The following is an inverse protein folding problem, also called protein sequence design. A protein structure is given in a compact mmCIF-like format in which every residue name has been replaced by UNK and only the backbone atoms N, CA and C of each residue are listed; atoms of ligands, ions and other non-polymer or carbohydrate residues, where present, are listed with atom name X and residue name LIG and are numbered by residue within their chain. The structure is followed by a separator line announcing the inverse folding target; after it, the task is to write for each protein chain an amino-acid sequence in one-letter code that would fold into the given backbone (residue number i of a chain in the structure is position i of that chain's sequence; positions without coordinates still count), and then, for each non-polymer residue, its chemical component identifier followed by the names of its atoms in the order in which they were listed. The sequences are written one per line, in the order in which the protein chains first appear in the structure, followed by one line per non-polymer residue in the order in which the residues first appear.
data_IF_195528751889
#
_entry.id   IF_195528751889
#
_cell.length_a   1.000
_cell.length_b   1.000
_cell.length_c   1.000
_cell.angle_alpha   90.00
_cell.angle_beta   90.00
_cell.angle_gamma   90.00
#
_symmetry.space_group_name_H-M   'P 1'
#
loop_
_entity.id
_entity.type
_entity.pdbx_description
1 polymer ?
#
# COMPACT_ATOMS: atom_id res chain seq x y z
N UNK A 1 7.61 -7.07 -11.07
CA UNK A 1 8.90 -7.79 -11.09
C UNK A 1 9.46 -6.16 -10.24
N UNK A 2 9.45 -5.19 -10.92
CA UNK A 2 10.16 -3.87 -10.33
C UNK A 2 9.94 -3.31 -8.71
N UNK A 3 8.49 -3.77 -8.36
CA UNK A 3 8.51 -3.32 -7.53
C UNK A 3 8.69 -3.80 -5.53
N UNK A 4 9.66 -4.83 -5.68
CA UNK A 4 11.14 -4.83 -4.79
C UNK A 4 12.64 -4.65 -5.57
N UNK A 5 12.38 -3.83 -6.26
CA UNK A 5 13.60 -3.05 -6.10
C UNK A 5 14.33 -2.38 -5.36
N UNK A 6 15.74 -2.21 -5.51
CA UNK A 6 16.36 -0.94 -4.03
C UNK A 6 16.14 0.55 -5.24
N UNK A 7 16.60 1.55 -4.76
CA UNK A 7 15.99 2.72 -5.53
C UNK A 7 17.13 3.26 -6.45
N UNK A 8 18.40 2.72 -5.99
CA UNK A 8 19.12 2.83 -7.39
C UNK A 8 19.35 1.68 -8.50
N UNK A 9 18.56 0.35 -8.36
CA UNK A 9 17.97 -0.05 -9.67
C UNK A 9 16.99 0.21 -9.99
N UNK A 10 16.03 1.21 -9.87
CA UNK A 10 15.24 1.95 -10.92
C UNK A 10 15.73 2.69 -11.95
N UNK A 11 16.35 3.43 -11.94
CA UNK A 11 17.36 3.49 -13.44
C UNK A 11 18.06 2.50 -14.44
N UNK A 12 18.12 1.05 -13.98
CA UNK A 12 18.43 0.19 -14.80
C UNK A 12 17.05 -0.60 -15.06
N UNK A 13 16.39 -0.67 -14.08
CA UNK A 13 15.34 -1.40 -14.32
C UNK A 13 14.34 -0.66 -15.47
N UNK A 14 13.91 0.82 -15.55
CA UNK A 14 13.43 1.56 -16.28
C UNK A 14 14.27 1.89 -17.44
N UNK A 15 15.45 1.47 -17.78
CA UNK A 15 15.95 1.27 -19.44
C UNK A 15 15.69 0.20 -19.79
N UNK A 16 15.95 -1.22 -19.28
CA UNK A 16 15.29 -2.45 -19.29
C UNK A 16 13.96 -2.87 -19.99
N UNK A 17 13.06 -1.92 -19.29
CA UNK A 17 11.92 -2.15 -19.16
C UNK A 17 11.50 -1.15 -20.63
N UNK A 18 11.76 0.11 -20.86
CA UNK A 18 12.19 0.56 -22.26
C UNK A 18 12.35 0.24 -23.33
N UNK A 19 13.68 -0.44 -23.44
CA UNK A 19 14.48 -1.63 -24.58
C UNK A 19 13.31 -2.79 -24.89
N UNK A 20 12.74 -3.13 -23.84
CA UNK A 20 11.22 -4.43 -24.13
C UNK A 20 10.53 -4.16 -24.73
N UNK A 21 9.43 -3.15 -23.84
CA UNK A 21 8.42 -2.84 -24.43
C UNK A 21 8.35 -1.64 -25.37
N UNK A 22 8.84 -1.76 -26.20
CA UNK A 22 9.18 -0.27 -27.56
C UNK A 22 7.37 0.02 -27.76
N UNK A 23 6.11 -0.62 -27.80
CA UNK A 23 5.21 -0.20 -27.83
C UNK A 23 4.41 0.41 -27.26
N UNK A 24 4.72 0.62 -26.00
CA UNK A 24 4.70 1.54 -24.79
C UNK A 24 5.25 2.56 -24.78
N UNK A 25 4.36 4.03 -25.14
CA UNK A 25 5.32 5.49 -25.00
C UNK A 25 4.75 5.97 -23.80
N UNK A 26 6.14 6.29 -23.18
CA UNK A 26 5.83 7.29 -21.75
C UNK A 26 6.19 8.56 -22.63
N UNK A 27 5.55 9.71 -21.76
CA UNK A 27 6.03 10.98 -22.33
C UNK A 27 7.50 11.32 -21.63
N UNK A 28 8.46 11.12 -21.93
CA UNK A 28 10.24 11.11 -21.54
C UNK A 28 10.18 12.85 -21.06
N UNK A 29 10.19 12.71 -19.87
CA UNK A 29 10.32 14.48 -19.35
C UNK A 29 11.46 14.28 -18.46
N UNK A 30 12.30 14.66 -18.66
CA UNK A 30 13.92 14.91 -17.96
C UNK A 30 13.56 14.15 -16.32
N UNK A 31 14.37 13.16 -16.03
CA UNK A 31 14.18 12.60 -14.97
C UNK A 31 13.12 11.92 -14.33
N UNK A 32 12.59 11.81 -15.15
CA UNK A 32 10.87 10.63 -14.77
C UNK A 32 11.35 9.24 -15.20
N UNK A 33 11.25 8.29 -14.70
CA UNK A 33 11.09 6.77 -14.79
C UNK A 33 9.71 6.16 -14.74
N UNK A 34 9.66 4.98 -15.40
CA UNK A 34 8.58 4.06 -15.25
C UNK A 34 7.62 4.16 -14.10
N UNK A 35 8.02 3.80 -13.23
CA UNK A 35 7.71 4.38 -11.51
C UNK A 35 6.80 5.48 -11.22
N UNK A 36 7.07 6.28 -12.06
CA UNK A 36 6.33 7.79 -11.89
C UNK A 36 5.26 7.88 -12.20
N UNK A 37 4.75 7.17 -13.26
CA UNK A 37 3.45 7.02 -14.37
C UNK A 37 2.61 5.55 -13.11
N UNK A 38 1.39 5.99 -13.39
CA UNK A 38 0.45 5.49 -13.18
C UNK A 38 -0.71 5.09 -14.38
N UNK A 39 -1.34 4.40 -14.64
CA UNK A 39 -2.52 3.93 -15.55
C UNK A 39 -4.09 4.49 -14.96
N UNK A 40 -4.58 6.00 -15.33
CA UNK A 40 -5.66 6.03 -15.48
C UNK A 40 -6.50 5.32 -15.79
N UNK A 41 -7.65 4.67 -14.51
CA UNK A 41 -8.44 3.63 -15.03
C UNK A 41 -9.57 4.03 -16.22
N UNK A 42 -9.89 5.19 -16.00
CA UNK A 42 -10.87 5.97 -16.93
C UNK A 42 -10.37 6.15 -18.75
N UNK A 43 -9.49 6.96 -18.40
CA UNK A 43 -8.85 6.98 -19.73
C UNK A 43 -8.05 6.04 -20.19
N UNK A 44 -7.32 5.07 -19.41
CA UNK A 44 -6.15 4.36 -19.56
C UNK A 44 -5.06 4.75 -20.61
N UNK A 45 -4.89 5.89 -19.89
CA UNK A 45 -3.16 6.64 -20.36
C UNK A 45 -2.42 6.58 -19.10
N UNK A 46 -0.99 6.97 -19.45
CA UNK A 46 0.02 7.29 -18.55
C UNK A 46 -0.23 8.19 -18.08
N UNK A 47 -0.17 8.82 -17.05
CA UNK A 47 -0.25 10.01 -16.14
C UNK A 47 0.56 10.11 -14.73
N UNK A 48 1.39 11.18 -14.43
CA UNK A 48 2.35 11.32 -13.45
C UNK A 48 1.62 10.94 -12.06
N UNK A 49 2.08 10.05 -11.04
CA UNK A 49 1.75 10.60 -9.76
C UNK A 49 1.37 11.86 -9.04
N UNK A 50 2.39 12.39 -9.59
CA UNK A 50 2.67 14.49 -9.12
C UNK A 50 0.89 15.31 -9.58
N UNK A 51 0.66 14.49 -10.19
CA UNK A 51 -0.96 14.96 -10.68
C UNK A 51 -1.99 14.47 -9.49
N UNK A 52 -2.04 13.32 -8.98
CA UNK A 52 -2.91 12.77 -8.14
C UNK A 52 -2.68 12.96 -6.38
N UNK A 53 -1.43 13.52 -6.53
CA UNK A 53 -1.11 14.47 -4.88
C UNK A 53 -1.81 15.57 -4.75
N UNK A 54 -3.14 15.31 -3.28
CA UNK A 54 -3.71 16.29 -2.86
C UNK A 54 -2.54 17.42 -2.07
N UNK A 55 -3.19 18.50 -2.30
CA UNK A 55 -2.95 19.33 -1.08
C UNK A 55 -2.62 19.13 -0.15
N UNK A 56 -1.32 18.66 0.61
CA UNK A 56 -1.27 18.67 1.96
C UNK A 56 -1.57 20.05 2.77
N UNK A 57 -2.75 20.04 4.06
CA UNK A 57 -2.45 21.41 4.55
C UNK A 57 -2.46 20.64 6.05
N UNK A 58 -1.38 21.20 6.87
CA UNK A 58 -1.16 20.95 8.37
C UNK A 58 -2.47 21.18 8.98
N UNK A 59 -2.75 20.29 9.50
CA UNK A 59 -3.69 20.34 10.65
C UNK A 59 -3.42 20.62 11.93
N UNK A 60 -3.16 21.48 12.32
CA UNK A 60 -2.40 22.16 13.77
C UNK A 60 -3.34 21.55 15.06
N UNK A 61 -4.71 21.38 14.80
CA UNK A 61 -5.02 19.76 16.13
C UNK A 61 -4.98 18.48 15.66
N UNK A 62 -3.56 18.20 14.45
CA UNK A 62 -3.29 16.75 14.41
C UNK A 62 -1.98 16.63 14.94
N UNK A 63 -1.74 15.41 15.87
CA UNK A 63 -0.12 15.35 16.04
C UNK A 63 0.55 14.94 15.07
N UNK A 64 2.06 16.15 14.86
CA UNK A 64 3.34 15.76 13.98
C UNK A 64 3.21 14.25 13.48
N UNK A 65 3.32 12.97 14.61
CA UNK A 65 3.46 11.96 14.39
C UNK A 65 2.25 11.15 13.95
N UNK A 66 0.88 11.73 13.57
CA UNK A 66 -0.16 11.07 12.90
C UNK A 66 -0.37 11.64 11.02
N UNK A 67 0.15 13.35 11.37
CA UNK A 67 0.05 14.23 9.80
C UNK A 67 0.72 13.38 8.40
N UNK A 68 0.38 12.48 8.06
CA UNK A 68 1.01 12.09 6.98
C UNK A 68 0.96 13.00 5.43
N UNK A 69 2.21 13.31 5.40
CA UNK A 69 2.19 14.19 3.58
C UNK A 69 2.03 13.28 2.95
N UNK A 70 0.89 13.96 1.90
CA UNK A 70 0.97 13.11 1.02
C UNK A 70 2.07 13.19 -0.27
N UNK A 71 3.18 12.25 -0.38
CA UNK A 71 3.98 12.31 -1.71
C UNK A 71 3.36 11.44 -2.97
N UNK A 72 4.25 11.34 -4.09
CA UNK A 72 4.15 10.54 -5.12
C UNK A 72 4.17 9.23 -4.73
N UNK A 73 5.19 9.07 -3.99
CA UNK A 73 5.46 7.54 -3.83
C UNK A 73 4.65 7.01 -2.35
N UNK A 74 3.66 7.78 -1.75
CA UNK A 74 2.65 7.67 -0.74
C UNK A 74 1.17 7.55 -1.10
N UNK A 75 1.32 8.19 -2.32
CA UNK A 75 -0.12 7.68 -3.39
C UNK A 75 0.24 6.89 -3.66
N UNK A 76 1.45 5.97 -4.69
CA UNK A 76 1.68 5.02 -5.23
C UNK A 76 1.69 3.98 -4.24
N UNK A 77 2.14 3.69 -2.81
CA UNK A 77 1.49 2.74 -2.39
C UNK A 77 0.43 2.70 -1.66
N UNK A 78 -0.43 3.44 -1.76
CA UNK A 78 -1.52 3.61 -0.99
C UNK A 78 -2.66 2.79 -2.39
N UNK A 79 -2.34 2.96 -3.84
CA UNK A 79 -3.10 2.84 -4.42
C UNK A 79 -2.92 1.35 -4.66
N UNK A 80 -1.98 0.76 -4.64
CA UNK A 80 -1.42 -0.82 -4.40
C UNK A 80 -1.85 -1.53 -3.04
N UNK A 81 -1.97 -0.80 -1.78
CA UNK A 81 -2.72 -1.26 -0.77
C UNK A 81 -4.59 -1.74 -0.95
N UNK A 82 -5.19 -1.52 -2.08
CA UNK A 82 -6.33 -1.67 -2.46
C UNK A 82 -6.34 -3.38 -2.65
N UNK A 83 -5.01 -3.84 -3.27
CA UNK A 83 -5.17 -5.32 -3.65
C UNK A 83 -4.76 -6.06 -2.58
N UNK A 84 -4.35 -7.93 -2.09
CA UNK A 84 -3.80 -7.98 -1.26
C UNK A 84 -2.35 -8.60 -1.80
N UNK A 85 -1.37 -7.64 -0.83
CA UNK A 85 -0.17 -7.04 -0.65
C UNK A 85 1.09 -7.28 0.15
N UNK A 86 2.22 -7.42 0.32
CA UNK A 86 2.62 -7.32 1.09
C UNK A 86 4.13 -6.31 1.05
N UNK A 87 3.94 -5.80 2.00
CA UNK A 87 4.59 -4.48 1.98
C UNK A 87 5.92 -4.51 2.80
N UNK A 88 6.94 -4.77 2.04
CA UNK A 88 8.36 -5.32 2.68
C UNK A 88 9.34 -3.62 2.60
N UNK A 89 9.37 -3.09 3.47
CA UNK A 89 10.16 -1.57 4.06
C UNK A 89 11.10 -2.14 5.42
N UNK A 90 12.41 -1.75 5.47
CA UNK A 90 12.81 -1.51 6.81
C UNK A 90 12.11 -0.48 8.15
N UNK A 91 12.59 -0.72 9.16
CA UNK A 91 12.07 -0.28 9.96
C UNK A 91 12.51 0.97 10.63
N UNK A 92 11.01 2.20 10.93
CA UNK A 92 11.60 3.73 11.12
C UNK A 92 11.08 3.89 9.80
N UNK A 93 10.06 3.70 8.93
CA UNK A 93 9.82 4.22 7.54
C UNK A 93 8.80 4.83 7.58
N UNK A 94 7.87 4.56 8.75
CA UNK A 94 6.70 5.38 8.63
C UNK A 94 5.45 4.45 8.04
N UNK A 95 5.86 2.94 7.62
CA UNK A 95 4.61 1.75 7.47
C UNK A 95 3.13 2.02 8.13
N UNK A 96 3.75 1.73 9.46
CA UNK A 96 2.95 1.74 10.03
C UNK A 96 1.61 2.95 10.40
N UNK A 97 2.13 4.54 10.27
CA UNK A 97 1.21 5.29 9.78
C UNK A 97 0.43 5.32 8.28
N UNK A 98 0.90 4.84 7.46
CA UNK A 98 0.20 4.61 6.28
C UNK A 98 -0.68 3.74 6.16
N UNK A 99 -0.26 2.59 6.31
CA UNK A 99 -0.64 1.40 6.53
C UNK A 99 -2.41 1.62 7.74
N UNK A 100 -2.02 2.43 8.66
CA UNK A 100 -3.56 2.86 9.80
C UNK A 100 -3.89 3.88 9.23
N UNK A 101 -3.39 4.57 8.46
CA UNK A 101 -4.44 5.34 7.54
C UNK A 101 -5.05 4.80 6.90
N UNK A 102 -4.80 4.35 5.67
CA UNK A 102 -5.27 3.50 4.94
C UNK A 102 -6.40 2.29 5.32
N UNK A 103 -6.12 2.11 6.47
CA UNK A 103 -6.97 0.89 7.15
C UNK A 103 -8.33 1.90 7.85
N UNK A 104 -8.36 2.64 8.50
CA UNK A 104 -8.76 3.93 8.88
C UNK A 104 -9.94 4.76 7.14
N UNK A 105 -9.23 4.66 6.56
CA UNK A 105 -10.14 4.74 5.06
C UNK A 105 -11.61 3.68 4.97
N UNK A 106 -10.98 3.08 5.39
CA UNK A 106 -12.24 0.99 5.07
C UNK A 106 -13.03 1.95 5.89
N UNK A 107 -14.38 1.09 5.03
CA UNK A 107 -15.58 1.01 5.83
C UNK A 107 -15.54 0.51 7.21
N UNK A 108 -15.73 0.62 7.93
CA UNK A 108 -15.64 0.02 9.61
C UNK A 108 -16.63 -0.91 9.62
N UNK A 109 -17.80 -0.99 8.75
CA UNK A 109 -19.01 -1.91 8.73
C UNK A 109 -19.07 -3.19 7.72
N UNK A 110 -18.02 -3.10 6.77
CA UNK A 110 -17.36 -4.06 5.52
C UNK A 110 -16.44 -4.62 6.59
N UNK A 111 -15.49 -4.00 7.23
CA UNK A 111 -13.99 -4.40 7.37
C UNK A 111 -13.79 -4.72 8.55
N UNK A 112 -13.11 -5.63 9.27
CA UNK A 112 -12.58 -6.02 10.32
C UNK A 112 -10.83 -5.56 10.35
N UNK A 113 -10.59 -4.95 11.28
CA UNK A 113 -8.63 -4.84 11.23
C UNK A 113 -8.59 -5.45 12.19
N UNK A 114 -7.35 -6.49 11.96
CA UNK A 114 -6.58 -7.31 12.94
C UNK A 114 -5.16 -7.06 13.05
N UNK A 115 -4.12 -6.29 14.28
CA UNK A 115 -3.41 -6.32 14.30
C UNK A 115 -2.70 -7.27 15.08
N UNK A 116 -1.63 -7.99 14.44
CA UNK A 116 -1.05 -9.05 14.69
C UNK A 116 0.80 -8.79 14.79
N UNK A 117 0.98 -8.22 16.19
CA UNK A 117 2.47 -8.08 16.13
C UNK A 117 2.97 -9.58 16.07
N UNK A 118 3.80 -9.48 15.02
CA UNK A 118 4.58 -10.65 14.71
C UNK A 118 6.20 -10.32 15.37
N UNK A 119 6.86 -11.50 16.09
CA UNK A 119 7.89 -11.56 16.73
C UNK A 119 8.74 -12.74 17.08
N UNK A 120 9.72 -12.55 16.97
CA UNK A 120 10.54 -13.54 17.50
C UNK A 120 10.02 -14.87 17.92
N UNK A 121 9.35 -14.29 19.07
CA UNK A 121 8.40 -15.39 20.34
C UNK A 121 7.29 -15.58 19.82
N UNK A 122 6.41 -15.51 18.82
CA UNK A 122 5.30 -15.65 17.87
C UNK A 122 5.10 -16.73 17.34
N UNK A 123 4.80 -17.85 18.57
CA UNK A 123 4.32 -19.19 17.67
C UNK A 123 3.04 -19.62 16.97
N UNK A 124 3.10 -20.30 16.61
CA UNK A 124 2.01 -20.55 15.32
C UNK A 124 0.79 -21.06 16.51
N UNK A 125 0.74 -21.20 17.10
CA UNK A 125 -0.22 -21.51 18.54
C UNK A 125 -0.72 -20.32 19.17
N UNK A 126 -0.09 -18.93 19.16
CA UNK A 126 -0.02 -17.53 19.28
C UNK A 126 -0.73 -17.05 18.37
N UNK A 127 -0.24 -16.96 16.87
CA UNK A 127 -0.35 -16.72 15.97
C UNK A 127 -1.88 -16.98 15.73
N UNK A 128 -2.27 -18.46 15.47
CA UNK A 128 -3.56 -18.61 15.30
C UNK A 128 -4.75 -18.40 16.31
N UNK A 129 -4.40 -18.34 17.40
CA UNK A 129 -5.08 -17.87 18.87
C UNK A 129 -5.27 -16.23 18.52
N UNK A 130 -4.73 -15.33 18.39
CA UNK A 130 -5.12 -14.42 17.86
C UNK A 130 -5.73 -14.02 16.01
N UNK A 131 -6.15 -14.95 15.76
CA UNK A 131 -6.58 -14.89 14.19
C UNK A 131 -8.07 -14.99 14.59
N UNK A 132 -7.99 -16.51 15.42
CA UNK A 132 -9.18 -16.80 15.92
C UNK A 132 -10.28 -16.07 16.50
N UNK A 133 -9.62 -15.31 17.75
CA UNK A 133 -10.79 -13.97 18.88
C UNK A 133 -11.81 -13.09 17.75
N UNK A 134 -11.54 -12.77 16.95
CA UNK A 134 -12.37 -12.00 15.86
C UNK A 134 -13.19 -12.60 15.22
N UNK A 135 -13.30 -13.79 14.75
CA UNK A 135 -13.70 -14.64 13.74
C UNK A 135 -15.22 -15.73 14.93
N UNK A 136 -16.34 -15.72 13.97
CA UNK A 136 -17.17 -16.65 14.45
C UNK A 136 -16.84 -17.86 13.80
N UNK A 137 -17.29 -18.72 14.76
CA UNK A 137 -17.10 -20.46 14.17
C UNK A 137 -18.77 -20.78 13.70
N UNK A 138 -18.46 -20.74 12.29
CA UNK A 138 -19.99 -20.76 11.51
C UNK A 138 -20.36 -22.16 11.90
N UNK A 139 -21.11 -22.81 11.10
CA UNK A 139 -21.40 -24.29 10.92
C UNK A 139 -21.03 -24.73 9.91
N UNK A 140 -19.75 -25.83 10.05
CA UNK A 140 -19.22 -26.42 9.29
C UNK A 140 -17.96 -26.29 8.67
N UNK A 141 -17.15 -25.97 10.31
CA UNK A 141 -15.17 -25.97 9.78
C UNK A 141 -15.13 -24.31 9.36
N UNK A 142 -15.70 -23.60 8.91
CA UNK A 142 -15.29 -21.79 8.22
C UNK A 142 -15.48 -21.07 9.68
N UNK A 143 -14.42 -19.93 9.53
CA UNK A 143 -13.97 -19.18 10.53
C UNK A 143 -14.70 -17.51 9.56
N UNK A 144 -15.65 -16.96 9.84
CA UNK A 144 -15.84 -15.63 9.44
C UNK A 144 -15.85 -14.77 10.32
N UNK A 145 -16.16 -13.77 10.09
CA UNK A 145 -15.90 -12.05 11.19
C UNK A 145 -17.32 -12.05 11.48
N UNK A 146 -17.93 -11.86 12.60
CA UNK A 146 -18.59 -11.15 13.32
C UNK A 146 -20.00 -10.76 12.92
N UNK A 147 -21.04 -11.76 12.32
CA UNK A 147 -21.79 -10.82 11.83
C UNK A 147 -22.04 -10.97 10.06
N UNK A 148 -23.22 -10.72 9.41
CA UNK A 148 -23.01 -10.50 8.39
C UNK A 148 -22.35 -9.52 7.28
N UNK A 149 -21.21 -9.09 7.80
CA UNK A 149 -19.97 -8.37 7.35
C UNK A 149 -19.17 -9.23 5.94
#
# INVERSE_FOLDING_TARGET
MGASLFQDQYTAYHSDWTLEFKAVKFPTTANTTVFDYYIDPETKKFELWSKNVQKFELDPDVPLQAALVPTPETVRVRYWMGYPEMLVVGAGSGKTVIVNDKLHSLNNELWTIVNVPFNYYTSSEILQSILEKPLERKADRNYGPLGNK
#
